data_IF_274974568191
#
_entry.id   IF_274974568191
#
_cell.length_a   1.000
_cell.length_b   1.000
_cell.length_c   1.000
_cell.angle_alpha   90.00
_cell.angle_beta   90.00
_cell.angle_gamma   90.00
#
_symmetry.space_group_name_H-M   'P 1'
#
loop_
_entity.id
_entity.type
_entity.pdbx_description
1 polymer ?
#
# COMPACT_ATOMS: atom_id res chain seq x y z
N UNK A 1 30.75 1.34 7.82
CA UNK A 1 29.18 0.84 7.98
C UNK A 1 29.18 1.21 6.27
N UNK A 2 28.44 0.64 5.00
CA UNK A 2 28.50 0.98 3.95
C UNK A 2 27.24 1.90 3.82
N UNK A 3 27.79 2.78 2.80
CA UNK A 3 26.93 4.32 2.32
C UNK A 3 25.43 3.84 2.06
N UNK A 4 25.76 3.15 1.53
CA UNK A 4 23.81 2.31 0.84
C UNK A 4 23.06 1.97 2.28
N UNK A 5 23.74 1.43 3.14
CA UNK A 5 22.52 1.22 4.88
C UNK A 5 22.63 2.30 5.54
N UNK A 6 23.40 3.32 5.39
CA UNK A 6 23.04 4.70 5.74
C UNK A 6 22.53 5.57 5.41
N UNK A 7 22.62 5.52 4.41
CA UNK A 7 21.05 6.14 2.77
C UNK A 7 19.97 5.73 3.12
N UNK A 8 19.71 4.28 2.90
CA UNK A 8 18.41 3.20 3.42
C UNK A 8 18.11 3.88 4.84
N UNK A 9 18.64 4.43 5.66
CA UNK A 9 18.34 4.10 7.35
C UNK A 9 18.04 5.74 7.00
N UNK A 10 18.82 6.99 6.54
CA UNK A 10 18.27 8.12 6.68
C UNK A 10 16.71 8.20 5.75
N UNK A 11 16.65 7.38 4.56
CA UNK A 11 15.23 7.55 4.40
C UNK A 11 14.56 7.08 4.61
N UNK A 12 14.43 5.89 5.24
CA UNK A 12 13.31 5.54 6.75
C UNK A 12 13.00 6.75 7.64
N UNK A 13 14.16 7.00 8.56
CA UNK A 13 13.71 8.16 9.38
C UNK A 13 13.07 9.76 8.66
N UNK A 14 13.52 9.85 7.90
CA UNK A 14 12.70 11.17 7.19
C UNK A 14 11.54 10.78 6.43
N UNK A 15 10.98 9.56 6.22
CA UNK A 15 9.77 8.96 5.80
C UNK A 15 8.79 8.58 7.05
N UNK A 16 9.35 8.38 7.79
CA UNK A 16 8.25 7.77 8.93
C UNK A 16 8.41 9.10 9.68
N UNK A 17 9.14 9.91 10.19
CA UNK A 17 8.78 11.23 10.45
C UNK A 17 7.76 12.26 9.88
N UNK A 18 8.18 12.09 8.32
CA UNK A 18 6.61 12.65 7.63
C UNK A 18 5.50 11.87 7.90
N UNK A 19 4.98 10.73 7.51
CA UNK A 19 4.33 10.03 8.51
C UNK A 19 3.53 10.03 9.34
N UNK A 20 4.74 10.29 10.51
CA UNK A 20 3.89 10.61 11.75
C UNK A 20 3.22 11.87 11.91
N UNK A 21 4.45 13.13 11.57
CA UNK A 21 3.86 14.83 11.36
C UNK A 21 2.47 14.56 10.37
N UNK A 22 1.78 13.84 9.77
CA UNK A 22 0.83 14.06 8.58
C UNK A 22 -0.37 13.14 9.68
N UNK A 23 -0.21 12.32 10.38
CA UNK A 23 -0.94 12.00 11.16
C UNK A 23 -1.45 12.96 12.45
N UNK A 24 -0.43 13.60 12.95
CA UNK A 24 -0.82 14.34 14.11
C UNK A 24 -1.39 15.71 13.90
N UNK A 25 -1.02 16.42 12.19
CA UNK A 25 -1.71 16.98 11.39
C UNK A 25 -3.08 16.76 10.80
N UNK A 26 -3.55 15.17 11.60
CA UNK A 26 -5.07 15.34 11.08
C UNK A 26 -5.49 14.76 9.77
N UNK A 27 -4.44 14.19 8.89
CA UNK A 27 -4.39 14.03 7.12
C UNK A 27 -4.43 13.11 7.08
N UNK A 28 -3.89 12.00 8.35
CA UNK A 28 -3.93 10.57 8.11
C UNK A 28 -4.80 9.36 9.48
N UNK A 29 -5.78 8.98 9.31
CA UNK A 29 -6.07 8.05 10.40
C UNK A 29 -4.97 7.59 11.13
N UNK A 30 -4.86 6.57 12.60
CA UNK A 30 -3.71 6.10 13.21
C UNK A 30 -4.14 4.63 12.13
N UNK A 31 -4.95 3.99 11.83
CA UNK A 31 -4.31 2.79 10.90
C UNK A 31 -4.26 3.43 9.81
N UNK A 32 -4.32 4.30 8.73
CA UNK A 32 -3.57 4.56 7.64
C UNK A 32 -1.70 5.02 8.09
N UNK A 33 -1.52 5.40 8.97
CA UNK A 33 -0.45 5.44 9.35
C UNK A 33 0.17 4.33 9.97
N UNK A 34 -0.36 3.19 10.53
CA UNK A 34 0.48 2.22 11.13
C UNK A 34 0.71 1.06 9.45
N UNK A 35 -0.61 1.22 8.21
CA UNK A 35 -0.30 0.59 7.31
C UNK A 35 1.19 1.59 6.25
N UNK A 36 1.36 2.66 5.95
CA UNK A 36 2.28 3.56 5.56
C UNK A 36 3.84 3.19 6.02
N UNK A 37 3.51 2.84 7.77
CA UNK A 37 4.91 2.14 8.32
C UNK A 37 5.40 1.04 8.10
N UNK A 38 4.10 -0.17 8.30
CA UNK A 38 4.82 -1.27 7.40
C UNK A 38 5.41 -1.52 6.05
N UNK A 39 4.42 -0.74 5.51
CA UNK A 39 5.01 -0.30 4.12
C UNK A 39 6.57 -0.28 3.91
N UNK A 40 6.64 1.19 4.75
CA UNK A 40 8.36 1.33 4.65
C UNK A 40 9.05 0.70 5.16
N UNK A 41 8.74 0.09 6.64
CA UNK A 41 9.50 -0.99 7.02
C UNK A 41 9.56 -2.07 5.99
N UNK A 42 8.61 -2.40 5.02
CA UNK A 42 8.96 -3.75 4.18
C UNK A 42 10.25 -3.57 3.07
N UNK A 43 9.45 -2.45 2.31
CA UNK A 43 10.93 -1.72 1.85
C UNK A 43 12.56 -1.26 1.71
N UNK A 44 12.34 -0.67 2.92
CA UNK A 44 13.82 -0.70 3.66
C UNK A 44 14.50 -2.25 4.57
N UNK A 45 13.64 -2.60 5.11
CA UNK A 45 13.89 -3.55 6.21
C UNK A 45 13.55 -4.76 5.43
N UNK A 46 12.38 -5.57 4.91
CA UNK A 46 12.05 -6.75 4.61
C UNK A 46 11.13 -7.21 5.32
N UNK A 47 10.47 -5.97 5.90
CA UNK A 47 9.15 -5.72 6.81
C UNK A 47 8.33 -7.38 6.42
N UNK A 48 6.98 -7.08 6.94
CA UNK A 48 6.17 -7.97 6.85
C UNK A 48 5.50 -8.29 5.57
N UNK A 49 4.65 -6.55 5.08
CA UNK A 49 3.54 -6.49 4.21
C UNK A 49 4.58 -7.01 2.79
N UNK A 50 5.35 -7.69 2.45
CA UNK A 50 6.06 -8.34 0.97
C UNK A 50 5.33 -9.03 0.45
N UNK A 51 4.30 -9.80 1.16
CA UNK A 51 3.47 -10.42 -0.33
C UNK A 51 2.25 -9.52 -0.76
N UNK A 52 1.78 -8.19 -0.61
CA UNK A 52 0.91 -7.03 -1.27
C UNK A 52 1.76 -6.20 -1.78
N UNK A 53 3.08 -6.00 -1.95
CA UNK A 53 3.68 -5.10 -2.35
C UNK A 53 3.50 -5.17 -4.18
N UNK A 54 4.15 -6.20 -4.76
CA UNK A 54 3.40 -6.34 -6.63
C UNK A 54 2.12 -5.78 -6.87
N UNK A 55 0.87 -6.06 -5.84
CA UNK A 55 -0.40 -5.59 -6.41
C UNK A 55 -0.58 -4.39 -6.10
N UNK A 56 0.17 -3.93 -4.75
CA UNK A 56 -0.01 -2.56 -4.63
C UNK A 56 1.01 -1.81 -5.52
N UNK A 57 1.71 -1.77 -6.23
CA UNK A 57 2.08 -1.42 -7.37
C UNK A 57 1.30 -1.54 -8.36
N UNK A 58 0.83 -2.83 -8.74
CA UNK A 58 0.31 -2.30 -9.81
C UNK A 58 -1.42 -1.68 -10.27
N UNK A 59 -1.50 -1.92 -8.67
CA UNK A 59 -2.93 -0.75 -8.51
C UNK A 59 -2.36 0.93 -8.39
N UNK A 60 -1.81 1.17 -7.82
CA UNK A 60 -0.89 2.20 -8.07
C UNK A 60 -0.98 2.84 -9.46
N UNK A 61 -0.06 2.18 -10.39
CA UNK A 61 0.14 1.97 -12.04
C UNK A 61 -1.62 1.68 -12.34
N UNK A 62 -2.37 1.65 -11.82
CA UNK A 62 -3.82 1.49 -12.42
C UNK A 62 -4.31 2.76 -12.35
N UNK A 63 -4.82 3.62 -13.55
CA UNK A 63 -5.48 5.04 -13.46
C UNK A 63 -7.08 4.65 -12.81
N UNK A 64 -7.74 5.20 -12.16
CA UNK A 64 -9.28 5.00 -12.04
C UNK A 64 -9.36 6.04 -13.18
N UNK A 65 -10.23 6.04 -13.29
CA UNK A 65 -11.16 7.05 -14.66
C UNK A 65 -12.78 7.15 -14.39
N UNK A 66 -12.92 5.97 -14.14
CA UNK A 66 -14.43 5.73 -14.43
C UNK A 66 -15.38 5.20 -12.71
N UNK A 67 -16.46 5.55 -11.77
CA UNK A 67 -16.99 5.25 -10.95
C UNK A 67 -16.17 4.41 -10.07
N UNK A 68 -16.37 3.09 -11.20
CA UNK A 68 -16.48 1.58 -10.92
C UNK A 68 -14.94 1.50 -10.02
N UNK A 69 -14.06 2.15 -10.99
CA UNK A 69 -12.55 1.71 -10.63
C UNK A 69 -12.38 2.81 -9.30
N UNK A 70 -12.91 3.88 -8.64
CA UNK A 70 -12.90 4.45 -7.56
C UNK A 70 -13.69 3.31 -6.31
N UNK A 71 -15.02 3.08 -6.35
CA UNK A 71 -15.87 2.04 -5.37
C UNK A 71 -14.49 0.88 -5.65
N UNK A 72 -13.64 0.00 -6.64
CA UNK A 72 -12.63 -1.24 -6.64
C UNK A 72 -11.60 -0.30 -5.18
N UNK A 73 -10.92 0.86 -5.81
CA UNK A 73 -9.80 1.40 -5.25
C UNK A 73 -10.07 1.83 -3.84
N UNK A 74 -11.58 1.91 -3.18
CA UNK A 74 -11.80 2.86 -2.01
C UNK A 74 -11.83 1.28 -1.09
N UNK A 75 -12.48 0.46 -1.70
CA UNK A 75 -12.26 -0.95 -1.12
C UNK A 75 -10.85 -1.26 -0.71
N UNK A 76 -10.05 -1.92 -1.98
CA UNK A 76 -8.84 -2.27 -2.04
C UNK A 76 -7.97 -1.07 -0.93
N UNK A 77 -8.21 0.22 -0.31
CA UNK A 77 -7.69 0.90 0.41
C UNK A 77 -8.23 0.73 1.90
N UNK A 78 -9.93 0.68 1.73
CA UNK A 78 -9.98 -0.13 3.34
C UNK A 78 -9.85 -1.42 3.70
N UNK A 79 -9.64 -2.42 2.69
CA UNK A 79 -8.55 -3.51 2.83
C UNK A 79 -7.30 -3.59 3.45
N UNK A 80 -6.53 -2.74 3.15
CA UNK A 80 -5.51 -2.92 3.07
C UNK A 80 -4.86 -2.02 4.46
N UNK A 81 -5.70 -1.21 4.61
CA UNK A 81 -5.52 -0.32 5.80
C UNK A 81 -5.89 -0.97 7.23
N UNK A 82 -6.93 -1.88 7.23
CA UNK A 82 -7.62 -2.72 8.44
C UNK A 82 -6.46 -3.89 8.18
N UNK A 83 -5.55 -4.40 7.48
CA UNK A 83 -4.88 -5.47 7.79
C UNK A 83 -4.25 -5.15 9.20
N UNK A 84 -4.49 -6.69 9.93
CA UNK A 84 -3.52 -7.40 11.19
C UNK A 84 -2.10 -7.33 10.22
N UNK A 85 -0.93 -6.60 10.10
CA UNK A 85 0.24 -6.80 10.01
C UNK A 85 1.26 -7.82 11.32
N UNK A 86 0.87 -7.93 11.86
CA UNK A 86 1.87 -8.94 13.54
C UNK A 86 0.76 -10.29 12.79
N UNK A 87 0.00 -10.21 11.89
CA UNK A 87 -0.86 -12.14 11.25
C UNK A 87 0.01 -12.43 10.26
N UNK A 88 0.83 -13.38 10.00
CA UNK A 88 1.07 -13.75 8.46
C UNK A 88 0.13 -14.20 7.91
N UNK A 89 -1.03 -14.87 8.56
CA UNK A 89 -2.05 -15.49 7.83
C UNK A 89 -2.99 -14.26 7.34
N UNK A 90 -3.17 -13.02 8.01
CA UNK A 90 -4.02 -11.90 7.91
C UNK A 90 -3.86 -11.35 6.53
N UNK A 91 -2.12 -10.94 6.29
CA UNK A 91 -1.62 -10.76 5.45
C UNK A 91 -1.67 -11.45 4.44
N UNK A 92 -1.20 -12.44 4.29
CA UNK A 92 -1.60 -13.83 2.94
C UNK A 92 -3.21 -13.83 2.70
N UNK A 93 -4.01 -13.34 3.16
CA UNK A 93 -5.38 -13.46 3.01
C UNK A 93 -5.68 -12.17 2.55
N UNK A 94 -5.04 -11.04 3.07
CA UNK A 94 -5.37 -9.80 2.46
C UNK A 94 -4.60 -9.52 1.05
N UNK A 95 -3.86 -10.12 0.50
CA UNK A 95 -2.75 -9.83 -0.64
C UNK A 95 -3.52 -10.88 -1.42
N UNK A 96 -4.14 -11.92 -0.86
CA UNK A 96 -5.09 -12.44 -1.72
C UNK A 96 -6.48 -11.43 -2.41
N UNK A 97 -7.01 -11.31 -1.63
CA UNK A 97 -8.00 -10.16 -1.86
C UNK A 97 -7.80 -9.03 -2.89
N UNK A 98 -6.71 -8.42 -2.27
CA UNK A 98 -6.13 -7.26 -3.12
C UNK A 98 -5.52 -7.92 -4.75
N UNK A 99 -4.90 -8.81 -4.96
CA UNK A 99 -4.51 -9.61 -6.12
C UNK A 99 -6.12 -9.34 -6.78
N UNK A 100 -6.65 -10.23 -6.37
CA UNK A 100 -8.46 -10.56 -7.31
C UNK A 100 -8.72 -9.17 -7.34
N UNK A 101 -9.38 -8.14 -6.67
CA UNK A 101 -9.12 -6.54 -6.72
C UNK A 101 -8.90 -5.76 -7.73
N UNK A 102 -7.19 -6.03 -7.78
CA UNK A 102 -6.25 -5.04 -9.09
C UNK A 102 -6.66 -5.81 -10.06
N UNK A 103 -7.12 -6.79 -10.20
CA UNK A 103 -6.69 -7.99 -11.58
C UNK A 103 -8.67 -7.07 -12.54
N UNK A 104 -9.34 -7.05 -11.46
CA UNK A 104 -10.90 -6.34 -12.03
C UNK A 104 -10.67 -4.87 -12.12
N UNK A 105 -9.42 -3.83 -11.23
CA UNK A 105 -9.72 -2.91 -11.88
C UNK A 105 -8.55 -2.62 -13.03
N UNK A 106 -7.69 -3.77 -13.33
CA UNK A 106 -7.35 -3.56 -14.95
C UNK A 106 -8.07 -3.92 -15.91
N UNK A 107 -8.83 -5.27 -16.06
CA UNK A 107 -9.76 -5.50 -16.74
C UNK A 107 -10.72 -4.16 -17.29
N UNK A 108 -11.01 -3.52 -16.13
CA UNK A 108 -11.99 -2.49 -16.46
C UNK A 108 -11.35 -1.08 -17.18
N UNK A 109 -10.20 -1.06 -16.92
CA UNK A 109 -9.12 -0.32 -17.60
C UNK A 109 -8.78 -0.69 -18.73
N UNK A 110 -9.01 -1.79 -18.97
CA UNK A 110 -8.57 -2.25 -20.24
C UNK A 110 -9.69 -2.29 -21.54
N UNK A 111 -10.87 -2.35 -20.95
CA UNK A 111 -12.08 -2.26 -21.41
C UNK A 111 -12.53 -0.53 -21.83
N UNK A 112 -11.85 0.48 -21.16
CA UNK A 112 -11.99 1.48 -21.21
C UNK A 112 -11.36 1.92 -22.00
N UNK A 113 -10.15 1.64 -22.87
CA UNK A 113 -9.05 1.84 -23.90
C UNK A 113 -9.76 1.82 -24.94
N UNK A 114 -10.43 0.81 -25.90
CA UNK A 114 -11.32 0.30 -27.01
C UNK A 114 -12.36 1.17 -27.44
N UNK A 115 -12.51 2.44 -26.91
CA UNK A 115 -13.44 3.68 -27.28
C UNK A 115 -13.60 4.45 -28.14
#
# INVERSE_FOLDING_TARGET
>A
MNNRDTRKKQVYDELATLVYESYHQGRLSSAEMLFLLEILETVVAGGRAGPLLPYLRRWVATKAGSREQHDISAIIKATVVNTDFGDAASVTNTAGIIRDLVEELEKLSDSAGEK
#
